data_IF_401670023882
#
_entry.id   IF_401670023882
#
_cell.length_a   1.000
_cell.length_b   1.000
_cell.length_c   1.000
_cell.angle_alpha   90.00
_cell.angle_beta   90.00
_cell.angle_gamma   90.00
#
_symmetry.space_group_name_H-M   'P 1'
#
loop_
_entity.id
_entity.type
_entity.pdbx_description
1 polymer ?
#
# COMPACT_ATOMS: atom_id res chain seq x y z
N UNK A 1 18.49 -26.98 10.38
CA UNK A 1 17.76 -25.89 11.37
C UNK A 1 17.18 -24.87 10.29
N UNK A 2 15.52 -25.03 10.03
CA UNK A 2 15.19 -24.46 9.38
C UNK A 2 15.16 -23.11 9.38
N UNK A 3 15.44 -21.98 8.70
CA UNK A 3 15.53 -20.69 8.52
C UNK A 3 14.02 -20.55 8.98
N UNK A 4 13.12 -20.17 9.58
CA UNK A 4 11.90 -19.58 9.10
C UNK A 4 12.58 -18.10 9.32
N UNK A 5 12.56 -17.00 8.08
CA UNK A 5 12.49 -15.85 7.76
C UNK A 5 11.27 -15.11 9.54
N UNK A 6 11.57 -14.60 10.52
CA UNK A 6 10.97 -14.61 10.99
C UNK A 6 10.56 -12.72 11.15
N UNK A 7 9.66 -12.59 10.19
CA UNK A 7 9.12 -11.05 10.06
C UNK A 7 8.63 -10.53 11.10
N UNK A 8 9.28 -9.65 11.19
CA UNK A 8 9.47 -7.92 12.60
C UNK A 8 7.96 -7.12 12.07
N UNK A 9 7.66 -7.23 13.19
CA UNK A 9 6.55 -6.40 13.48
C UNK A 9 6.68 -5.06 13.54
N UNK A 10 6.64 -3.79 12.57
CA UNK A 10 7.09 -2.45 12.79
C UNK A 10 6.26 -1.34 13.06
N UNK A 11 4.64 -1.97 13.08
CA UNK A 11 3.85 -0.83 13.14
C UNK A 11 2.19 -1.59 13.47
N UNK A 12 1.61 -1.35 14.27
CA UNK A 12 0.16 -1.81 14.59
C UNK A 12 -1.04 -0.50 14.23
N UNK A 13 -1.77 -1.36 13.84
CA UNK A 13 -3.09 -0.98 13.81
C UNK A 13 -4.29 -1.48 14.37
N UNK A 14 -5.43 -0.65 14.32
CA UNK A 14 -6.75 -1.35 14.66
C UNK A 14 -7.50 -1.27 13.69
N UNK A 15 -6.79 -1.13 12.09
CA UNK A 15 -7.55 -0.89 10.59
C UNK A 15 -7.19 -1.45 9.98
N UNK A 16 -7.67 -2.18 9.11
CA UNK A 16 -6.96 -2.57 7.90
C UNK A 16 -5.95 -1.28 6.53
N UNK A 17 -7.19 -0.63 6.58
CA UNK A 17 -6.96 0.75 6.12
C UNK A 17 -5.92 1.24 6.10
N UNK A 18 -5.67 1.68 7.31
CA UNK A 18 -3.81 2.12 8.04
C UNK A 18 -2.69 1.40 7.58
N UNK A 19 -3.14 0.19 8.11
CA UNK A 19 -2.31 -0.96 7.91
C UNK A 19 -1.59 -1.10 6.21
N UNK A 20 -2.95 -0.97 5.65
CA UNK A 20 -2.27 -0.74 3.51
C UNK A 20 -1.71 0.93 3.65
N UNK A 21 -1.71 1.86 3.87
CA UNK A 21 -1.21 3.00 3.90
C UNK A 21 0.27 2.80 4.13
N UNK A 22 0.70 2.21 5.63
CA UNK A 22 1.74 2.01 5.77
C UNK A 22 2.34 1.00 4.96
N UNK A 23 1.96 -0.15 4.67
CA UNK A 23 2.34 -1.05 4.20
C UNK A 23 3.06 -0.32 2.70
N UNK A 24 2.12 0.50 1.68
CA UNK A 24 2.34 1.00 -0.06
C UNK A 24 3.16 2.18 0.62
N UNK A 25 3.24 3.00 1.59
CA UNK A 25 4.76 3.67 2.32
C UNK A 25 6.10 2.96 1.87
N UNK A 26 6.15 1.60 2.99
CA UNK A 26 7.25 1.24 2.69
C UNK A 26 7.15 0.54 1.48
N UNK A 27 6.45 -0.20 0.64
CA UNK A 27 6.43 -1.08 -0.91
C UNK A 27 7.07 0.48 -1.75
N UNK A 28 6.91 1.31 -1.77
CA UNK A 28 6.89 2.70 -2.26
C UNK A 28 8.35 2.94 -2.01
N UNK A 29 9.40 3.15 -1.58
CA UNK A 29 10.57 2.91 -0.47
C UNK A 29 11.48 1.83 -0.57
N UNK A 30 10.90 0.43 -1.63
CA UNK A 30 11.77 -0.40 -1.92
C UNK A 30 12.03 -0.88 -0.57
N UNK A 31 11.19 -1.42 1.07
CA UNK A 31 11.01 -1.93 1.73
C UNK A 31 9.78 -2.88 1.49
N UNK A 32 10.29 -4.08 1.26
CA UNK A 32 8.98 -4.76 1.42
C UNK A 32 8.06 -5.69 2.53
N UNK A 33 6.84 -5.10 2.33
CA UNK A 33 5.87 -5.03 3.98
C UNK A 33 5.13 -6.13 3.17
N UNK A 34 4.54 -7.05 4.21
CA UNK A 34 3.23 -7.68 4.64
C UNK A 34 2.64 -7.23 6.04
N UNK A 35 0.66 -7.39 5.69
CA UNK A 35 0.22 -7.13 6.50
C UNK A 35 -0.43 -8.21 6.79
N UNK A 36 -0.38 -8.52 8.64
CA UNK A 36 -1.29 -9.60 9.25
C UNK A 36 -2.16 -9.00 10.08
N UNK A 37 -3.20 -9.80 9.63
CA UNK A 37 -4.55 -8.70 10.63
C UNK A 37 -4.76 -9.98 11.38
N UNK A 38 -5.37 -9.78 12.39
CA UNK A 38 -6.29 -11.15 13.37
C UNK A 38 -7.41 -10.44 13.67
N UNK A 39 -7.75 -9.83 13.09
CA UNK A 39 -9.50 -9.07 13.13
C UNK A 39 -10.52 -9.84 12.80
N UNK A 40 -11.50 -10.13 13.56
CA UNK A 40 -12.35 -10.95 13.18
C UNK A 40 -13.78 -9.46 12.79
N UNK A 41 -13.48 -9.75 10.71
CA UNK A 41 -14.56 -8.81 10.29
C UNK A 41 -16.18 -8.88 10.66
N UNK A 42 -16.39 -10.09 11.14
CA UNK A 42 -18.06 -10.11 11.60
C UNK A 42 -18.43 -9.43 12.53
N UNK A 43 -17.19 -8.92 13.62
CA UNK A 43 -17.54 -7.67 14.65
C UNK A 43 -16.48 -6.37 14.06
N UNK A 44 -17.98 -5.59 13.65
CA UNK A 44 -17.68 -3.97 13.14
C UNK A 44 -16.32 -3.26 15.25
N UNK A 45 -16.08 -4.65 15.51
CA UNK A 45 -15.49 -3.21 16.66
C UNK A 45 -13.92 -3.43 16.93
N UNK A 46 -13.26 -2.36 16.53
CA UNK A 46 -11.57 -1.91 16.81
C UNK A 46 -11.51 -1.94 18.04
N UNK A 47 -11.74 -2.62 19.08
CA UNK A 47 -11.13 -2.70 20.33
C UNK A 47 -10.46 -3.68 20.92
N UNK A 48 -9.21 -3.21 21.33
CA UNK A 48 -8.55 -4.61 22.39
C UNK A 48 -7.61 -5.10 20.73
N UNK A 49 -6.98 -6.30 21.44
CA UNK A 49 -5.95 -7.33 20.81
C UNK A 49 -6.46 -7.65 19.73
N UNK A 50 -7.87 -7.94 19.80
CA UNK A 50 -8.83 -8.77 18.93
C UNK A 50 -9.18 -7.95 17.57
N UNK A 51 -8.63 -6.53 17.61
CA UNK A 51 -8.93 -6.06 16.38
C UNK A 51 -6.77 -5.52 16.09
N UNK A 52 -6.38 -6.31 16.22
CA UNK A 52 -4.87 -6.44 15.92
C UNK A 52 -4.28 -6.17 14.39
N UNK A 53 -3.79 -5.42 13.90
CA UNK A 53 -3.70 -5.46 12.15
C UNK A 53 -2.09 -5.06 12.48
N UNK A 54 -1.19 -5.56 11.47
CA UNK A 54 0.13 -5.68 11.94
C UNK A 54 0.80 -5.14 10.25
N UNK A 55 1.69 -4.74 10.10
CA UNK A 55 2.24 -4.53 9.38
C UNK A 55 4.22 -5.29 9.54
N UNK A 56 4.23 -5.51 9.24
CA UNK A 56 5.79 -6.98 9.20
C UNK A 56 6.98 -6.43 7.87
N UNK A 57 8.16 -6.72 8.24
CA UNK A 57 8.87 -6.31 7.33
C UNK A 57 10.11 -7.41 7.68
N UNK A 58 11.14 -7.90 6.52
CA UNK A 58 12.28 -8.60 7.03
C UNK A 58 13.04 -8.04 8.16
N UNK A 59 13.64 -9.01 9.09
CA UNK A 59 14.32 -8.14 10.03
C UNK A 59 15.48 -7.52 9.77
N UNK A 60 16.47 -8.01 8.58
CA UNK A 60 17.26 -7.08 7.98
C UNK A 60 16.92 -5.48 7.44
N UNK A 61 15.49 -5.34 7.35
CA UNK A 61 15.02 -3.75 6.84
C UNK A 61 14.34 -3.05 8.22
N UNK A 62 13.89 -4.04 8.86
CA UNK A 62 13.36 -3.29 10.52
C UNK A 62 14.10 -1.95 10.75
N UNK A 63 14.80 -1.17 10.95
CA UNK A 63 15.38 -0.82 11.59
C UNK A 63 14.96 1.02 10.52
N UNK A 64 15.54 0.15 9.25
CA UNK A 64 14.96 1.22 7.89
C UNK A 64 13.89 1.58 8.21
N UNK A 65 12.53 0.36 8.04
CA UNK A 65 11.04 0.83 8.27
C UNK A 65 10.74 1.80 9.21
N UNK A 66 11.15 2.00 10.52
CA UNK A 66 10.98 2.35 11.49
C UNK A 66 11.63 3.63 11.25
N UNK A 67 12.64 4.24 10.92
CA UNK A 67 13.30 5.27 10.48
C UNK A 67 12.36 6.31 9.84
N UNK A 68 11.94 4.94 8.72
CA UNK A 68 11.28 5.87 7.29
C UNK A 68 10.00 6.61 7.72
N UNK A 69 8.91 5.77 8.98
CA UNK A 69 7.44 6.00 9.52
C UNK A 69 7.83 6.89 10.43
N UNK A 70 9.06 7.09 10.97
CA UNK A 70 9.27 8.13 12.07
C UNK A 70 9.46 9.53 11.65
N UNK A 71 10.09 9.60 10.11
CA UNK A 71 10.15 10.76 9.55
C UNK A 71 9.12 11.72 9.39
N UNK A 72 8.83 13.01 9.60
CA UNK A 72 8.51 13.94 9.67
C UNK A 72 8.86 15.31 9.26
N UNK A 73 8.30 16.05 7.86
CA UNK A 73 8.57 17.20 7.55
C UNK A 73 8.57 18.44 8.27
N UNK A 74 9.14 19.35 8.36
CA UNK A 74 9.11 20.40 9.19
C UNK A 74 7.99 21.67 8.69
N UNK A 75 7.72 22.21 9.14
CA UNK A 75 6.87 23.12 8.52
C UNK A 75 7.52 24.45 7.46
N UNK A 76 8.48 24.43 7.69
CA UNK A 76 9.91 25.26 6.57
C UNK A 76 9.63 24.21 5.43
N UNK A 77 9.97 22.88 5.56
CA UNK A 77 10.06 22.30 3.89
C UNK A 77 8.78 22.23 3.28
N UNK A 78 7.70 21.73 4.23
CA UNK A 78 6.44 21.69 3.70
C UNK A 78 5.58 23.15 3.13
N UNK A 79 6.12 23.94 3.94
CA UNK A 79 5.94 25.40 2.87
C UNK A 79 6.85 25.54 1.47
N UNK A 80 7.80 25.06 1.52
CA UNK A 80 8.79 25.07 0.46
C UNK A 80 8.27 24.19 -1.04
N UNK A 81 7.57 23.30 -0.56
CA UNK A 81 7.06 22.27 -1.32
C UNK A 81 5.86 22.68 -1.60
N UNK A 82 5.27 23.18 -0.91
CA UNK A 82 3.55 23.69 -1.28
C UNK A 82 3.74 25.10 -2.11
N UNK A 83 4.85 26.00 -2.42
CA UNK A 83 5.45 27.08 -3.32
C UNK A 83 5.57 26.32 -4.27
N UNK A 84 6.68 25.44 -4.23
CA UNK A 84 7.51 24.90 -5.24
C UNK A 84 6.57 24.14 -5.88
N UNK A 85 5.19 23.65 -6.07
CA UNK A 85 4.65 23.17 -6.74
C UNK A 85 3.95 23.52 -7.98
N UNK A 86 3.62 23.13 -8.95
CA UNK A 86 3.46 23.64 -10.36
C UNK A 86 1.97 23.02 -10.20
N UNK A 87 0.66 24.77 -10.17
CA UNK A 87 -0.25 24.31 -10.41
C UNK A 87 -0.74 23.60 -11.85
N UNK A 88 -0.09 24.36 -13.28
CA UNK A 88 0.10 24.13 -14.04
C UNK A 88 0.48 22.05 -14.94
N UNK A 89 1.12 21.65 -14.13
CA UNK A 89 1.09 20.55 -13.86
C UNK A 89 0.29 19.72 -14.92
N UNK A 90 0.82 18.71 -15.84
CA UNK A 90 -0.23 17.55 -16.38
C UNK A 90 -0.50 16.65 -15.17
N UNK A 91 -1.85 16.40 -15.26
CA UNK A 91 -2.32 15.18 -14.23
C UNK A 91 -1.42 14.15 -14.28
N UNK A 92 -1.36 13.61 -13.33
CA UNK A 92 -0.74 12.21 -12.38
C UNK A 92 -1.66 11.48 -13.24
N UNK A 93 -2.52 11.06 -13.62
CA UNK A 93 -3.18 9.95 -13.94
C UNK A 93 -3.54 10.32 -15.60
N UNK A 94 -3.87 9.62 -16.55
CA UNK A 94 -4.33 9.57 -17.90
C UNK A 94 -6.29 9.41 -17.95
N UNK A 95 -6.62 10.36 -18.52
CA UNK A 95 -8.16 10.31 -18.42
C UNK A 95 -8.45 8.66 -18.37
N UNK A 96 -7.97 7.68 -18.77
CA UNK A 96 -8.53 6.29 -19.47
C UNK A 96 -7.83 5.77 -17.62
N UNK A 97 -7.17 6.16 -17.00
CA UNK A 97 -6.74 5.50 -15.95
C UNK A 97 -7.82 6.25 -14.62
N UNK A 98 -8.24 6.93 -14.83
CA UNK A 98 -8.79 8.37 -13.65
C UNK A 98 -10.54 7.42 -13.93
N UNK A 99 -10.80 7.05 -15.29
CA UNK A 99 -12.18 6.48 -15.60
C UNK A 99 -12.32 5.15 -15.28
N UNK A 100 -11.40 4.13 -14.99
CA UNK A 100 -11.12 3.15 -14.03
C UNK A 100 -11.62 3.26 -12.62
N UNK A 101 -11.12 4.29 -12.15
CA UNK A 101 -11.29 4.69 -10.22
C UNK A 101 -12.66 5.46 -10.58
N UNK A 102 -13.06 6.04 -10.97
CA UNK A 102 -14.79 6.66 -11.62
C UNK A 102 -15.71 4.79 -10.75
N UNK A 103 -16.18 4.61 -9.85
CA UNK A 103 -16.26 3.11 -9.17
C UNK A 103 -18.02 3.84 -9.87
N UNK A 104 -18.62 4.56 -10.41
CA UNK A 104 -20.07 4.94 -10.65
C UNK A 104 -19.96 3.96 -12.02
N UNK A 105 -19.03 3.52 -12.55
CA UNK A 105 -19.33 2.41 -14.43
C UNK A 105 -18.25 1.24 -14.24
N UNK A 106 -18.02 0.00 -13.92
CA UNK A 106 -17.62 -0.96 -14.53
C UNK A 106 -17.60 -1.08 -15.48
N UNK A 107 -16.83 -0.38 -16.08
CA UNK A 107 -16.75 -0.92 -17.85
C UNK A 107 -16.03 -2.21 -17.34
N UNK A 108 -16.62 -3.16 -17.51
CA UNK A 108 -16.08 -4.58 -17.77
C UNK A 108 -15.28 -5.12 -18.78
N UNK A 109 -14.11 -4.96 -18.58
CA UNK A 109 -13.39 -5.28 -20.31
C UNK A 109 -13.90 -6.93 -20.37
N UNK A 110 -14.78 -7.01 -21.44
CA UNK A 110 -15.38 -8.43 -21.81
C UNK A 110 -14.55 -8.68 -23.58
N UNK A 111 -13.62 -7.90 -23.44
CA UNK A 111 -12.15 -8.65 -24.63
C UNK A 111 -12.07 -10.16 -24.09
N UNK A 112 -12.56 -11.10 -25.47
CA UNK A 112 -11.92 -12.48 -25.20
C UNK A 112 -10.17 -12.85 -25.53
N UNK A 113 -10.26 -13.77 -24.67
CA UNK A 113 -8.49 -13.56 -24.88
C UNK A 113 -8.39 -13.94 -26.22
N UNK A 114 -7.24 -13.55 -26.74
CA UNK A 114 -6.98 -13.78 -28.26
C UNK A 114 -6.74 -15.65 -28.27
N UNK A 115 -7.10 -15.81 -28.94
CA UNK A 115 -7.33 -17.39 -29.39
C UNK A 115 -5.58 -17.51 -30.10
N UNK A 116 -4.51 -17.80 -29.18
CA UNK A 116 -3.45 -18.41 -29.44
C UNK A 116 -3.61 -18.96 -31.07
N UNK A 117 -3.59 -18.94 -32.03
CA UNK A 117 -3.60 -19.33 -33.39
C UNK A 117 -2.27 -20.10 -33.04
N UNK A 118 -2.50 -22.03 -32.95
CA UNK A 118 -2.21 -23.13 -32.97
C UNK A 118 -1.37 -23.27 -34.33
N UNK A 119 -0.29 -22.86 -34.50
CA UNK A 119 0.24 -23.19 -35.76
C UNK A 119 0.82 -24.74 -35.49
N UNK A 120 0.05 -25.68 -36.30
CA UNK A 120 -0.05 -27.19 -36.70
C UNK A 120 -0.46 -27.53 -38.11
N UNK A 121 0.57 -27.30 -38.47
CA UNK A 121 0.94 -28.54 -39.77
C UNK A 121 0.49 -28.14 -40.94
#
# INVERSE_FOLDING_TARGET
>A
MSKHEEWVSVFRTGTDYEADLVRDRLDDSGIPAVVLTQRDHAFNLNVGDLASVHVMVPPDRADDAVELLEETLDDDELEEAALGADPSAPPANTPDEDSKLDSGHEHMNFSPPEEEEEDTE
#
